data_IF_221464262040
#
_entry.id   IF_221464262040
#
_cell.length_a   1.000
_cell.length_b   1.000
_cell.length_c   1.000
_cell.angle_alpha   90.00
_cell.angle_beta   90.00
_cell.angle_gamma   90.00
#
_symmetry.space_group_name_H-M   'P 1'
#
loop_
_entity.id
_entity.type
_entity.pdbx_description
1 polymer ?
#
# COMPACT_ATOMS: atom_id res chain seq x y z
N UNK A 1 -1.03 -19.51 -5.71
CA UNK A 1 -0.86 -20.34 -7.58
C UNK A 1 -0.41 -19.38 -8.10
N UNK A 2 -0.57 -18.46 -8.34
CA UNK A 2 0.02 -17.10 -9.39
C UNK A 2 1.27 -16.61 -9.59
N UNK A 3 1.87 -16.24 -8.07
CA UNK A 3 3.14 -16.17 -8.16
C UNK A 3 4.28 -16.92 -8.38
N UNK A 4 3.76 -17.85 -7.97
CA UNK A 4 4.60 -19.59 -8.49
C UNK A 4 4.27 -19.66 -10.05
N UNK A 5 3.68 -19.62 -10.12
CA UNK A 5 3.66 -19.63 -12.30
C UNK A 5 4.02 -18.33 -13.05
N UNK A 6 4.38 -17.37 -12.25
CA UNK A 6 4.90 -16.07 -12.96
C UNK A 6 6.60 -16.33 -12.64
N UNK A 7 7.01 -16.76 -11.66
CA UNK A 7 8.25 -17.01 -11.46
C UNK A 7 8.92 -18.19 -12.42
N UNK A 8 7.86 -19.00 -12.84
CA UNK A 8 8.17 -20.40 -13.83
C UNK A 8 8.14 -19.39 -15.16
N UNK A 9 7.56 -18.76 -14.95
CA UNK A 9 7.36 -17.95 -17.07
C UNK A 9 8.61 -17.17 -17.17
N UNK A 10 8.97 -16.30 -15.82
CA UNK A 10 10.22 -15.59 -16.04
C UNK A 10 11.64 -16.65 -16.35
N UNK A 11 11.55 -17.69 -16.59
CA UNK A 11 12.21 -18.51 -16.13
C UNK A 11 13.41 -19.20 -15.43
N UNK A 12 12.55 -19.00 -13.62
CA UNK A 12 13.68 -19.45 -12.70
C UNK A 12 12.91 -20.77 -11.90
N UNK A 13 13.08 -21.15 -11.27
CA UNK A 13 12.54 -22.11 -10.39
C UNK A 13 11.99 -21.55 -8.84
N UNK A 14 11.13 -22.21 -8.60
CA UNK A 14 10.07 -21.15 -7.50
C UNK A 14 10.52 -22.37 -6.61
N UNK A 15 11.27 -23.55 -6.92
CA UNK A 15 11.67 -24.65 -5.25
C UNK A 15 12.79 -24.63 -4.92
N UNK A 16 14.04 -23.44 -5.58
CA UNK A 16 15.20 -23.12 -5.06
C UNK A 16 14.87 -22.36 -3.98
N UNK A 17 15.62 -22.20 -2.69
CA UNK A 17 15.91 -21.83 -1.43
C UNK A 17 15.46 -20.64 -1.11
N UNK A 18 15.99 -19.66 -2.26
CA UNK A 18 15.39 -18.07 -2.07
C UNK A 18 14.28 -17.87 -2.21
N UNK A 19 13.52 -18.42 -3.13
CA UNK A 19 12.11 -18.72 -3.70
C UNK A 19 11.18 -19.44 -3.14
N UNK A 20 11.02 -20.33 -2.08
CA UNK A 20 10.25 -21.03 -1.66
C UNK A 20 9.21 -20.26 -1.01
N UNK A 21 9.81 -19.40 -0.25
CA UNK A 21 8.47 -18.69 0.66
C UNK A 21 8.34 -16.99 -0.17
N UNK A 22 8.66 -17.39 -1.24
CA UNK A 22 8.91 -15.58 -2.49
C UNK A 22 7.13 -15.69 -3.33
N UNK A 23 6.25 -16.64 -2.98
CA UNK A 23 4.69 -16.37 -3.13
C UNK A 23 4.29 -15.65 -2.31
N UNK A 24 4.60 -16.63 -1.06
CA UNK A 24 3.64 -16.05 0.28
C UNK A 24 4.44 -14.71 0.41
N UNK A 25 5.18 -14.16 0.67
CA UNK A 25 5.68 -12.67 0.75
C UNK A 25 4.96 -11.97 -0.33
N UNK A 26 5.20 -12.20 -1.73
CA UNK A 26 4.38 -11.48 -2.74
C UNK A 26 2.80 -11.19 -2.46
N UNK A 27 1.74 -12.42 -2.03
CA UNK A 27 1.03 -12.24 -1.46
C UNK A 27 0.56 -11.19 -0.25
N UNK A 28 1.58 -11.53 0.33
CA UNK A 28 1.63 -10.28 1.72
C UNK A 28 1.54 -9.08 1.03
N UNK A 29 2.29 -8.76 0.41
CA UNK A 29 2.92 -7.26 -0.06
C UNK A 29 1.73 -7.03 -0.80
N UNK A 30 1.00 -7.39 -1.63
CA UNK A 30 -0.52 -7.29 -1.97
C UNK A 30 -1.54 -6.78 -1.30
N UNK A 31 -1.39 -7.67 -0.02
CA UNK A 31 -2.83 -7.09 1.12
C UNK A 31 -2.47 -6.19 1.78
N UNK A 32 -0.94 -5.28 1.83
CA UNK A 32 -0.49 -4.43 2.22
C UNK A 32 -0.82 -3.26 1.45
N UNK A 33 -0.38 -2.95 -0.18
CA UNK A 33 -0.05 -2.42 -1.17
C UNK A 33 -1.91 -2.15 -1.76
N UNK A 34 -2.45 -2.92 -1.25
CA UNK A 34 -3.79 -2.92 -2.11
C UNK A 34 -5.23 -3.05 -0.63
N UNK A 35 -4.69 -2.54 0.74
CA UNK A 35 -5.02 -2.43 1.54
C UNK A 35 -6.39 -1.24 1.27
N UNK A 36 -5.94 -0.26 0.46
CA UNK A 36 -7.02 1.12 0.69
C UNK A 36 -8.40 0.36 -0.21
N UNK A 37 -8.48 -0.56 -0.97
CA UNK A 37 -9.49 -0.51 -1.44
C UNK A 37 -10.71 -1.06 -0.14
N UNK A 38 -10.24 -1.39 0.82
CA UNK A 38 -10.82 -1.88 1.87
C UNK A 38 -11.19 -0.91 2.94
N UNK A 39 -11.03 0.02 2.54
CA UNK A 39 -10.69 1.22 3.59
C UNK A 39 -12.10 2.10 2.81
N UNK A 40 -12.63 3.03 3.76
CA UNK A 40 -13.33 4.57 3.36
C UNK A 40 -12.74 5.71 3.93
N UNK A 41 -11.80 5.82 2.54
CA UNK A 41 -11.30 7.99 3.12
C UNK A 41 -12.27 8.75 3.41
N UNK A 42 -13.61 9.10 3.14
CA UNK A 42 -14.33 9.92 3.57
C UNK A 42 -14.38 9.64 5.35
N UNK A 43 -14.96 8.15 5.63
CA UNK A 43 -14.30 7.97 7.30
C UNK A 43 -12.93 8.51 7.91
N UNK A 44 -11.93 8.09 6.85
CA UNK A 44 -10.62 8.33 7.74
C UNK A 44 -10.35 9.91 7.89
N UNK A 45 -10.76 10.70 6.64
CA UNK A 45 -11.02 12.25 6.55
C UNK A 45 -11.84 13.06 7.74
N UNK A 46 -12.82 12.59 8.03
CA UNK A 46 -13.96 12.59 9.23
C UNK A 46 -13.53 13.39 10.39
N UNK A 47 -12.09 13.88 10.86
CA UNK A 47 -11.94 14.07 12.17
C UNK A 47 -11.55 15.39 11.42
N UNK A 48 -12.78 16.53 11.98
CA UNK A 48 -12.10 18.00 11.94
C UNK A 48 -11.80 18.38 13.37
N UNK A 49 -11.40 19.58 13.26
CA UNK A 49 -11.12 20.22 14.38
C UNK A 49 -11.74 21.54 14.66
N UNK A 50 -12.43 22.35 15.64
CA UNK A 50 -13.06 23.67 15.76
C UNK A 50 -11.88 24.47 15.72
N UNK A 51 -11.89 25.28 15.34
CA UNK A 51 -10.44 26.57 14.95
C UNK A 51 -10.82 27.10 16.74
N UNK A 52 -8.94 27.28 16.41
CA UNK A 52 -7.93 28.07 17.29
C UNK A 52 -8.37 29.77 16.55
N UNK A 53 -9.10 29.85 17.43
CA UNK A 53 -9.55 31.41 17.24
C UNK A 53 -8.72 32.41 16.06
N UNK A 54 -9.54 31.96 14.34
CA UNK A 54 -8.85 32.93 13.78
C UNK A 54 -7.84 33.32 12.65
N UNK A 55 -7.47 31.61 12.39
CA UNK A 55 -6.40 31.57 11.20
C UNK A 55 -7.16 31.83 10.13
N UNK A 56 -7.29 33.27 9.34
CA UNK A 56 -7.34 32.76 7.59
C UNK A 56 -6.57 32.73 6.99
N UNK A 57 -5.48 32.45 7.04
CA UNK A 57 -4.72 32.36 6.35
C UNK A 57 -4.12 31.05 5.57
N UNK A 58 -3.10 30.86 4.82
CA UNK A 58 -3.36 29.63 3.64
C UNK A 58 -2.10 28.13 4.34
N UNK A 59 -2.99 27.37 4.53
CA UNK A 59 -2.43 26.08 5.10
C UNK A 59 -1.64 25.21 4.10
N UNK A 60 -0.48 25.19 3.90
CA UNK A 60 -0.14 24.44 2.66
C UNK A 60 1.27 22.81 3.60
N UNK A 61 0.87 21.26 3.29
CA UNK A 61 0.98 20.22 3.84
C UNK A 61 1.63 19.89 2.31
N UNK A 62 3.14 20.07 2.40
CA UNK A 62 4.13 19.67 1.55
C UNK A 62 5.22 18.53 1.45
N UNK A 63 5.70 17.48 0.48
CA UNK A 63 6.72 16.53 0.92
C UNK A 63 5.80 15.26 1.26
N UNK A 64 4.94 15.30 1.50
CA UNK A 64 4.18 13.94 1.90
C UNK A 64 4.19 13.24 0.83
N UNK A 65 4.91 11.87 1.45
CA UNK A 65 5.49 10.31 0.96
C UNK A 65 4.50 9.54 0.41
N UNK A 66 4.35 9.72 -1.14
CA UNK A 66 3.34 8.31 -1.58
C UNK A 66 4.50 7.44 -2.34
N UNK A 67 3.65 6.68 -2.62
CA UNK A 67 3.58 5.71 -3.50
C UNK A 67 2.56 4.64 -3.92
N UNK A 68 2.25 4.38 -4.91
CA UNK A 68 0.95 3.91 -5.65
C UNK A 68 1.58 2.74 -6.80
N UNK A 69 0.76 1.76 -6.73
CA UNK A 69 0.99 0.37 -7.88
C UNK A 69 -0.45 0.40 -8.71
#
# INVERSE_FOLDING_TARGET
AAVKTLIRWAGDNPAREGLIDTPARVARAYEELFSGYNEDPVELLSRTFEEVEGYDDWIMLRDIRMESH
#
